data_IF_337210897247
#
_entry.id   IF_337210897247
#
_cell.length_a   1.000
_cell.length_b   1.000
_cell.length_c   1.000
_cell.angle_alpha   90.00
_cell.angle_beta   90.00
_cell.angle_gamma   90.00
#
_symmetry.space_group_name_H-M   'P 1'
#
loop_
_entity.id
_entity.type
_entity.pdbx_description
1 polymer ?
#
# COMPACT_ATOMS: atom_id res chain seq x y z
N UNK A 1 -28.69 -54.29 1.53
CA UNK A 1 -28.38 -53.12 2.24
C UNK A 1 -27.75 -52.32 1.20
N UNK A 2 -28.11 -51.38 0.32
CA UNK A 2 -28.53 -50.13 0.67
C UNK A 2 -26.86 -49.14 0.67
N UNK A 3 -26.49 -49.17 -0.90
CA UNK A 3 -26.75 -48.00 -1.90
C UNK A 3 -26.88 -46.51 -0.77
N UNK A 4 -25.73 -46.59 0.24
CA UNK A 4 -25.54 -45.42 1.37
C UNK A 4 -24.75 -44.72 1.29
N UNK A 5 -23.39 -44.96 0.66
CA UNK A 5 -22.01 -44.79 0.62
C UNK A 5 -21.80 -43.81 -0.11
N UNK A 6 -22.79 -42.95 -1.23
CA UNK A 6 -22.79 -41.88 -2.33
C UNK A 6 -23.18 -40.69 -1.65
N UNK A 7 -23.56 -40.31 -0.38
CA UNK A 7 -24.39 -39.42 -0.16
C UNK A 7 -23.22 -38.22 1.14
N UNK A 8 -21.97 -38.60 1.28
CA UNK A 8 -21.35 -38.37 1.89
C UNK A 8 -19.97 -37.83 1.25
N UNK A 9 -20.07 -37.20 -0.06
CA UNK A 9 -18.90 -35.93 -0.80
C UNK A 9 -19.71 -34.81 -1.07
N UNK A 10 -20.67 -34.48 -0.69
CA UNK A 10 -21.44 -33.14 -1.07
C UNK A 10 -21.34 -31.79 -0.24
N UNK A 11 -21.16 -31.81 1.19
CA UNK A 11 -21.50 -31.33 1.87
C UNK A 11 -20.38 -30.52 2.99
N UNK A 12 -19.23 -30.36 2.68
CA UNK A 12 -18.12 -29.79 3.60
C UNK A 12 -17.37 -28.90 2.36
N UNK A 13 -18.10 -27.91 1.79
CA UNK A 13 -17.26 -26.62 1.30
C UNK A 13 -17.89 -25.50 2.56
N UNK A 14 -17.24 -26.05 3.49
CA UNK A 14 -17.15 -24.75 4.61
C UNK A 14 -16.99 -23.55 3.59
N UNK A 15 -18.18 -22.56 4.18
CA UNK A 15 -17.62 -21.24 3.18
C UNK A 15 -16.44 -20.54 3.75
N UNK A 16 -15.54 -21.20 3.04
CA UNK A 16 -13.96 -20.40 3.74
C UNK A 16 -14.00 -18.73 3.57
N UNK A 17 -14.63 -18.15 2.70
CA UNK A 17 -14.64 -17.15 2.74
C UNK A 17 -15.14 -15.60 3.66
N UNK A 18 -14.41 -14.83 4.33
CA UNK A 18 -15.36 -13.86 5.23
C UNK A 18 -14.97 -12.50 4.94
N UNK A 19 -15.97 -11.61 4.84
CA UNK A 19 -15.52 -10.23 5.10
C UNK A 19 -14.96 -9.76 5.85
N UNK A 20 -14.23 -9.17 5.76
CA UNK A 20 -12.57 -8.15 6.43
C UNK A 20 -13.19 -6.73 5.92
N UNK A 21 -12.42 -5.70 6.98
CA UNK A 21 -12.51 -4.46 6.51
C UNK A 21 -11.26 -4.36 5.94
N UNK A 22 -11.50 -2.97 5.55
CA UNK A 22 -9.94 -2.61 4.60
C UNK A 22 -9.14 -2.03 5.81
N UNK A 23 -7.73 -2.99 5.57
CA UNK A 23 -6.45 -2.33 6.30
C UNK A 23 -5.66 -2.67 5.33
N UNK A 24 -4.82 -1.58 4.52
CA UNK A 24 -3.57 -1.59 3.79
C UNK A 24 -2.66 -2.31 4.94
N UNK A 25 -2.23 -2.01 6.03
CA UNK A 25 -1.44 -2.88 6.71
C UNK A 25 -1.71 -4.38 6.69
N UNK A 26 -2.83 -4.82 7.10
CA UNK A 26 -3.57 -5.77 7.40
C UNK A 26 -3.08 -6.83 6.64
N UNK A 27 -3.47 -6.32 5.23
CA UNK A 27 -3.90 -7.05 3.95
C UNK A 27 -2.60 -6.94 3.34
N UNK A 28 -1.31 -6.10 3.82
CA UNK A 28 -0.24 -6.40 3.31
C UNK A 28 0.64 -7.71 4.40
N UNK A 29 0.63 -7.33 5.33
CA UNK A 29 0.83 -8.76 6.32
C UNK A 29 0.59 -10.14 5.80
N UNK A 30 -1.05 -10.04 5.02
CA UNK A 30 -1.58 -11.64 4.83
C UNK A 30 -1.15 -11.57 3.01
N UNK A 31 -0.43 -10.52 2.67
CA UNK A 31 0.49 -11.17 0.96
C UNK A 31 1.86 -11.67 1.66
N UNK A 32 2.38 -11.46 2.70
CA UNK A 32 3.51 -11.80 3.22
C UNK A 32 3.44 -13.61 3.96
N UNK A 33 2.06 -13.62 4.07
CA UNK A 33 1.81 -15.15 4.84
C UNK A 33 1.10 -15.72 3.54
N UNK A 34 2.10 -15.55 2.36
CA UNK A 34 1.22 -15.75 1.12
C UNK A 34 -0.20 -16.10 0.37
N UNK A 35 -1.07 -15.17 1.01
CA UNK A 35 -2.02 -14.81 0.11
C UNK A 35 -1.79 -13.81 -1.10
N UNK A 36 -2.22 -14.34 -1.96
CA UNK A 36 -2.43 -13.67 -3.28
C UNK A 36 -3.79 -12.05 -3.32
N UNK A 37 -3.13 -11.34 -3.69
CA UNK A 37 -4.34 -9.82 -3.10
C UNK A 37 -4.73 -9.50 -5.06
N UNK A 38 -6.11 -9.38 -5.06
CA UNK A 38 -6.77 -9.06 -6.17
C UNK A 38 -7.44 -8.06 -6.09
N UNK A 39 -7.29 -7.21 -6.85
CA UNK A 39 -8.04 -5.41 -6.57
C UNK A 39 -9.02 -5.62 -8.04
N UNK A 40 -10.43 -6.27 -7.86
CA UNK A 40 -11.03 -6.10 -8.88
C UNK A 40 -11.33 -6.59 -9.95
N UNK A 41 -10.64 -8.13 -9.51
CA UNK A 41 -10.13 -9.66 -10.32
C UNK A 41 -8.74 -9.43 -10.72
N UNK A 42 -7.82 -8.60 -10.58
CA UNK A 42 -6.77 -8.53 -11.44
C UNK A 42 -5.59 -8.50 -10.35
N UNK A 43 -4.57 -9.55 -10.16
CA UNK A 43 -3.33 -9.79 -8.82
C UNK A 43 -2.68 -8.53 -8.81
N UNK A 44 -3.16 -7.84 -7.78
CA UNK A 44 -1.79 -6.50 -7.40
C UNK A 44 -0.83 -6.96 -6.35
N UNK A 45 0.12 -5.97 -6.34
CA UNK A 45 1.35 -6.04 -5.38
C UNK A 45 0.84 -4.98 -4.34
N UNK A 46 0.37 -5.82 -2.80
CA UNK A 46 0.04 -4.21 -2.41
C UNK A 46 1.06 -3.67 -1.38
N UNK A 47 2.39 -4.57 -1.46
CA UNK A 47 3.62 -3.33 -0.36
C UNK A 47 3.94 -2.69 -1.49
N UNK A 48 3.72 -2.06 -2.71
CA UNK A 48 3.86 -1.03 -3.79
C UNK A 48 2.73 -0.36 -4.36
N UNK A 49 1.49 -0.91 -4.17
CA UNK A 49 0.11 -0.18 -4.42
C UNK A 49 -0.42 0.04 -3.47
N UNK A 50 -1.15 1.60 -3.37
CA UNK A 50 -1.21 2.63 -2.41
C UNK A 50 -3.09 2.77 -2.99
N UNK A 51 -3.84 2.33 -2.03
CA UNK A 51 -5.17 2.55 -2.64
C UNK A 51 -6.24 3.41 -1.76
N UNK A 52 -7.21 3.97 -2.18
CA UNK A 52 -7.78 4.99 -1.97
C UNK A 52 -8.47 3.84 -0.63
N UNK A 53 -8.82 4.05 0.52
CA UNK A 53 -9.59 3.58 1.64
C UNK A 53 -11.36 4.07 1.50
N UNK A 54 -12.02 5.02 0.76
CA UNK A 54 -12.58 5.84 0.99
C UNK A 54 -13.22 4.85 -0.82
N UNK A 55 -12.52 4.62 -1.72
CA UNK A 55 -13.29 3.87 -2.89
C UNK A 55 -13.06 2.27 -2.79
N UNK A 56 -12.78 1.95 -1.69
CA UNK A 56 -12.84 0.30 -1.06
C UNK A 56 -14.68 0.28 -0.92
N UNK A 57 -15.36 -0.35 -2.04
CA UNK A 57 -16.71 -1.18 -1.44
C UNK A 57 -16.44 -2.19 -0.83
N UNK A 58 -15.64 -3.33 -0.04
CA UNK A 58 -15.61 -4.17 0.56
C UNK A 58 -14.46 -5.26 -0.27
N UNK A 59 -14.18 -6.04 1.21
CA UNK A 59 -13.36 -6.94 1.06
C UNK A 59 -13.31 -8.66 1.44
N UNK A 60 -12.89 -9.00 0.90
CA UNK A 60 -13.25 -10.67 1.08
C UNK A 60 -11.83 -11.48 0.60
N UNK A 61 -12.00 -12.16 2.36
CA UNK A 61 -10.69 -13.03 2.60
C UNK A 61 -11.28 -14.42 2.31
N UNK A 62 -10.48 -15.12 1.25
CA UNK A 62 -11.03 -16.46 1.25
C UNK A 62 -9.52 -17.62 1.86
N UNK A 63 -9.64 -18.28 3.22
CA UNK A 63 -8.69 -19.00 3.98
C UNK A 63 -8.19 -20.04 3.33
N UNK A 64 -9.40 -21.07 2.17
CA UNK A 64 -9.25 -21.91 1.62
C UNK A 64 -7.81 -21.70 0.46
N UNK A 65 -8.42 -21.07 -0.11
CA UNK A 65 -7.61 -20.76 -1.66
C UNK A 65 -5.99 -19.62 -1.43
N UNK A 66 -6.03 -19.27 -0.07
CA UNK A 66 -5.15 -17.75 0.51
C UNK A 66 -5.52 -16.67 -0.89
N UNK A 67 -6.69 -16.08 -0.61
CA UNK A 67 -7.27 -15.21 -1.70
C UNK A 67 -7.88 -14.49 -1.14
N UNK A 68 -7.42 -12.75 -1.39
CA UNK A 68 -7.89 -11.59 -0.89
C UNK A 68 -8.54 -10.64 -1.67
N UNK A 69 -9.89 -10.48 -1.69
CA UNK A 69 -10.53 -9.47 -3.14
C UNK A 69 -10.91 -8.49 -2.55
N UNK A 70 -10.38 -7.62 -2.82
CA UNK A 70 -10.86 -5.92 -2.72
C UNK A 70 -10.94 -5.67 -4.14
N UNK A 71 -12.60 -4.93 -3.60
CA UNK A 71 -13.96 -4.42 -4.52
C UNK A 71 -14.25 -2.88 -4.05
N UNK A 72 -13.84 -2.15 -5.47
CA UNK A 72 -13.77 -1.07 -5.47
C UNK A 72 -14.93 -0.33 -6.21
N UNK A 73 -15.65 0.95 -5.27
CA UNK A 73 -16.81 1.23 -5.70
C UNK A 73 -16.96 2.08 -7.13
N UNK A 74 -16.00 2.82 -7.62
CA UNK A 74 -15.45 3.12 -8.97
C UNK A 74 -14.06 2.40 -9.43
N UNK A 75 -14.17 1.65 -10.66
CA UNK A 75 -13.01 0.67 -10.86
C UNK A 75 -12.49 1.41 -12.14
N UNK A 76 -13.02 2.92 -12.62
CA UNK A 76 -12.31 3.24 -13.41
C UNK A 76 -11.20 4.92 -12.84
N UNK A 77 -10.92 4.55 -11.50
CA UNK A 77 -10.03 5.16 -10.62
C UNK A 77 -9.00 4.97 -11.47
N UNK A 78 -8.03 6.91 -11.39
CA UNK A 78 -6.39 6.25 -11.94
C UNK A 78 -5.62 6.06 -11.13
N UNK A 79 -4.80 5.44 -11.35
CA UNK A 79 -3.49 5.30 -10.73
C UNK A 79 -2.10 6.34 -11.51
N UNK A 80 -1.91 6.87 -10.37
CA UNK A 80 -0.51 7.33 -10.98
C UNK A 80 0.66 6.84 -10.24
N UNK A 81 1.60 6.59 -10.90
CA UNK A 81 3.06 6.54 -10.59
C UNK A 81 3.44 6.92 -9.45
N UNK A 82 4.64 7.17 -9.01
CA UNK A 82 5.42 7.56 -8.30
C UNK A 82 6.64 8.58 -9.13
N UNK A 83 6.92 7.45 -10.24
CA UNK A 83 8.14 8.31 -11.31
C UNK A 83 7.16 9.92 -11.59
N UNK A 84 5.94 9.46 -11.83
CA UNK A 84 4.80 10.52 -12.68
C UNK A 84 4.87 11.79 -11.66
N UNK A 85 4.59 11.47 -10.57
CA UNK A 85 4.14 12.21 -9.48
C UNK A 85 5.69 12.84 -8.69
N UNK A 86 6.56 12.72 -9.27
CA UNK A 86 7.99 13.10 -8.60
C UNK A 86 8.16 13.99 -9.96
N UNK A 87 8.37 13.69 -11.15
CA UNK A 87 7.81 14.41 -12.43
C UNK A 87 6.94 15.76 -12.59
N UNK A 88 5.99 15.50 -11.82
CA UNK A 88 5.09 16.43 -12.15
C UNK A 88 4.98 17.83 -11.41
N UNK A 89 5.86 17.49 -10.13
CA UNK A 89 6.07 18.29 -9.04
C UNK A 89 7.61 18.67 -9.04
N UNK A 90 8.46 18.31 -10.30
CA UNK A 90 9.73 18.59 -10.80
C UNK A 90 10.57 18.72 -9.11
N UNK A 91 10.22 17.37 -9.02
CA UNK A 91 11.12 16.43 -7.21
C UNK A 91 12.66 15.96 -7.74
N UNK A 92 12.56 15.22 -8.88
CA UNK A 92 13.79 14.07 -8.89
C UNK A 92 15.35 14.74 -8.75
N UNK A 93 15.42 16.25 -8.99
CA UNK A 93 16.78 16.82 -9.06
C UNK A 93 17.14 17.12 -7.71
N UNK A 94 16.21 17.07 -6.11
CA UNK A 94 16.31 17.71 -5.06
C UNK A 94 16.50 16.63 -3.92
N UNK A 95 16.06 15.32 -4.32
CA UNK A 95 15.85 14.24 -3.56
C UNK A 95 16.73 12.88 -3.56
N UNK A 96 17.45 12.91 -2.11
CA UNK A 96 18.69 11.47 -1.81
C UNK A 96 17.38 10.07 -1.45
N UNK A 97 16.47 10.45 -0.80
CA UNK A 97 15.63 9.62 -0.14
C UNK A 97 14.55 10.16 -0.20
N UNK A 98 13.24 8.96 -0.65
CA UNK A 98 11.61 9.19 -0.85
C UNK A 98 11.64 7.60 0.76
N UNK A 99 10.75 8.42 1.62
CA UNK A 99 10.00 7.52 2.33
C UNK A 99 8.32 7.36 2.27
N UNK A 100 7.93 6.30 2.37
CA UNK A 100 6.64 6.35 2.51
C UNK A 100 5.88 5.12 3.69
N UNK A 101 4.96 5.98 4.15
CA UNK A 101 4.40 5.64 5.17
C UNK A 101 5.59 5.03 6.62
N UNK A 102 7.00 5.67 6.56
CA UNK A 102 7.94 5.35 7.36
C UNK A 102 8.74 4.21 6.93
N UNK A 103 8.71 3.65 5.53
CA UNK A 103 9.45 2.93 4.80
C UNK A 103 9.40 3.94 3.66
N UNK A 104 11.50 3.45 4.03
CA UNK A 104 12.50 3.88 2.78
C UNK A 104 12.09 3.34 2.02
N UNK A 105 12.22 4.14 0.26
CA UNK A 105 11.65 3.29 -0.84
C UNK A 105 13.26 3.38 -1.74
N UNK A 106 13.85 2.11 -2.66
CA UNK A 106 15.38 2.05 -2.91
C UNK A 106 14.55 2.65 -4.25
N UNK A 107 15.50 3.20 -4.97
CA UNK A 107 15.43 3.52 -6.28
C UNK A 107 14.94 2.97 -7.13
N UNK A 108 15.42 1.20 -7.08
CA UNK A 108 14.84 0.43 -8.28
C UNK A 108 13.14 -0.15 -7.88
N UNK A 109 12.63 0.47 -6.63
CA UNK A 109 11.45 0.29 -6.51
C UNK A 109 10.41 1.44 -6.79
N UNK A 110 10.83 2.26 -7.05
CA UNK A 110 9.99 3.46 -7.49
C UNK A 110 9.23 3.69 -8.60
N UNK A 111 9.72 2.69 -9.60
CA UNK A 111 9.11 2.35 -10.98
C UNK A 111 7.72 1.34 -10.73
N UNK A 112 7.98 0.82 -10.03
CA UNK A 112 6.85 -0.64 -9.43
C UNK A 112 5.78 0.65 -8.36
N UNK A 113 6.12 1.51 -7.93
CA UNK A 113 4.97 2.41 -7.02
C UNK A 113 4.09 2.91 -7.23
N UNK A 114 2.78 2.99 -6.95
CA UNK A 114 1.73 3.15 -7.81
C UNK A 114 0.76 3.94 -6.89
N UNK A 115 -0.15 5.02 -7.02
CA UNK A 115 -1.01 5.65 -5.81
C UNK A 115 -2.37 5.33 -6.30
N UNK A 116 -3.68 4.68 -5.82
CA UNK A 116 -4.66 5.50 -6.68
C UNK A 116 -5.23 6.73 -6.42
N UNK A 117 -5.90 7.53 -6.63
CA UNK A 117 -6.00 9.10 -6.62
C UNK A 117 -7.10 9.13 -5.39
N UNK A 118 -6.49 9.76 -4.47
CA UNK A 118 -7.03 10.42 -2.82
C UNK A 118 -6.82 9.38 -2.12
N UNK A 119 -5.86 8.15 -2.35
CA UNK A 119 -4.88 7.58 -1.83
C UNK A 119 -3.63 8.44 -0.48
N UNK A 120 -3.39 9.29 -1.10
CA UNK A 120 -1.65 10.10 -0.58
C UNK A 120 -2.48 10.96 0.07
N UNK A 121 -2.49 11.02 1.53
CA UNK A 121 -3.05 12.19 2.76
C UNK A 121 -1.97 13.21 2.18
N UNK A 122 -0.69 13.21 2.50
CA UNK A 122 0.34 14.56 2.28
C UNK A 122 1.29 14.17 2.05
N UNK A 123 1.92 14.67 0.98
CA UNK A 123 3.61 15.25 0.66
C UNK A 123 4.28 16.01 1.79
N UNK A 124 5.40 16.18 1.98
CA UNK A 124 6.55 16.87 2.46
C UNK A 124 7.86 16.81 1.75
N UNK A 125 8.32 17.66 1.42
CA UNK A 125 9.78 17.78 1.07
C UNK A 125 10.62 18.30 2.06
N UNK A 126 11.43 17.40 2.95
CA UNK A 126 12.27 17.88 4.25
C UNK A 126 13.60 18.39 3.17
N UNK A 127 14.41 19.44 3.69
CA UNK A 127 15.53 19.49 3.10
C UNK A 127 16.05 20.06 4.41
N UNK A 128 17.97 20.43 4.26
CA UNK A 128 18.49 21.26 5.51
C UNK A 128 18.51 22.01 6.10
N UNK A 129 17.80 23.34 4.64
CA UNK A 129 17.04 24.50 5.57
C UNK A 129 15.84 23.94 6.09
N UNK A 130 15.05 22.95 6.93
CA UNK A 130 13.70 22.92 7.71
C UNK A 130 14.44 22.62 8.92
N UNK A 131 15.92 22.59 8.74
CA UNK A 131 16.47 22.11 10.58
C UNK A 131 17.13 23.12 10.81
N UNK A 132 17.97 24.33 10.00
CA UNK A 132 18.38 25.02 10.02
C UNK A 132 17.99 26.46 11.62
N UNK A 133 19.13 26.44 12.81
CA UNK A 133 18.55 26.98 13.59
C UNK A 133 17.76 26.43 15.09
N UNK A 134 17.54 24.99 14.44
CA UNK A 134 17.07 23.94 15.76
C UNK A 134 18.06 23.29 16.27
N UNK A 135 17.85 22.63 17.75
CA UNK A 135 18.87 21.66 18.05
C UNK A 135 19.94 20.92 17.66
N UNK A 136 19.42 20.61 16.68
CA UNK A 136 19.72 19.40 15.81
C UNK A 136 20.79 19.81 14.61
N UNK A 137 21.04 21.26 14.35
CA UNK A 137 21.54 21.98 13.29
C UNK A 137 23.19 21.59 13.23
N UNK A 138 23.44 21.31 14.15
CA UNK A 138 24.87 20.84 14.53
C UNK A 138 25.27 19.50 14.41
N UNK A 139 24.36 18.30 13.78
CA UNK A 139 24.46 16.79 14.19
C UNK A 139 24.87 16.65 13.19
N UNK A 140 25.96 16.02 12.56
CA UNK A 140 26.14 15.24 11.38
C UNK A 140 25.18 14.19 10.72
N UNK A 141 24.13 13.55 11.83
CA UNK A 141 23.48 12.73 11.49
C UNK A 141 22.24 12.61 10.38
N UNK A 142 21.88 14.18 10.68
CA UNK A 142 20.73 14.98 10.38
C UNK A 142 21.35 14.54 8.75
N UNK A 143 21.99 15.59 8.63
CA UNK A 143 22.92 15.16 7.03
C UNK A 143 23.00 13.75 6.08
N UNK A 144 23.47 13.13 7.09
CA UNK A 144 23.19 12.00 6.63
C UNK A 144 22.03 11.29 6.41
N UNK A 145 20.85 11.41 7.22
CA UNK A 145 19.74 11.25 6.84
C UNK A 145 18.52 11.64 6.25
N UNK A 146 18.83 12.67 5.59
CA UNK A 146 17.88 13.39 4.71
C UNK A 146 18.97 13.78 3.48
N UNK A 147 19.80 13.86 3.22
CA UNK A 147 20.73 14.42 1.98
C UNK A 147 21.00 15.75 1.73
N UNK A 148 20.40 15.42 0.31
CA UNK A 148 19.87 16.92 -0.31
C UNK A 148 18.78 16.73 0.07
N UNK A 149 17.56 15.98 0.39
CA UNK A 149 16.59 16.44 0.33
C UNK A 149 16.00 14.90 1.13
N UNK A 150 14.73 15.02 1.15
CA UNK A 150 14.38 13.49 1.53
C UNK A 150 12.26 14.16 1.45
N UNK A 151 11.94 13.03 0.85
CA UNK A 151 10.66 13.15 0.57
C UNK A 151 9.65 11.89 1.33
N UNK A 152 8.57 13.18 1.82
CA UNK A 152 7.79 11.92 3.13
C UNK A 152 6.48 12.10 2.11
N UNK A 153 6.39 10.53 1.53
CA UNK A 153 4.08 10.65 1.28
C UNK A 153 3.98 9.65 2.35
N UNK A 154 2.76 10.13 3.02
CA UNK A 154 1.86 9.38 3.79
C UNK A 154 0.63 9.38 3.21
N UNK A 155 0.36 7.68 3.38
CA UNK A 155 -0.96 7.51 2.77
C UNK A 155 -2.55 7.09 3.91
N UNK A 156 -1.41 7.17 4.77
CA UNK A 156 -2.21 6.27 5.97
C UNK A 156 -3.49 7.72 6.78
N UNK A 157 -4.33 7.27 7.01
CA UNK A 157 -5.15 8.46 7.47
C UNK A 157 -4.55 8.61 8.76
N UNK A 158 -4.63 10.28 9.65
CA UNK A 158 -4.63 10.65 10.65
C UNK A 158 -5.62 10.13 11.63
N UNK A 159 -4.99 9.65 12.80
CA UNK A 159 -6.04 9.11 13.75
C UNK A 159 -6.31 10.97 14.30
N UNK A 160 -7.56 10.64 14.07
CA UNK A 160 -7.80 12.54 15.23
C UNK A 160 -8.32 11.70 15.93
#
# INVERSE_FOLDING_TARGET
MKKFIFLLIGLLISCSTIKIDFSQLEISELEQKGYSIYLDTNLINLSNTYLNDKNILRVNQNTSTKKVEIIRKDKNTIFTSLNELLNQKKYNTKIDHIVINNIQIDNSEISKVKFEIGSIKYIRLLTQKDYQGKEYDDLPQVKEKIGNGMLIINTIPLIE
#
